data_IF_036644934097
#
_entry.id   IF_036644934097
#
_cell.length_a   1.000
_cell.length_b   1.000
_cell.length_c   1.000
_cell.angle_alpha   90.00
_cell.angle_beta   90.00
_cell.angle_gamma   90.00
#
_symmetry.space_group_name_H-M   'P 1'
#
loop_
_entity.id
_entity.type
_entity.pdbx_description
1 polymer ?
#
# COMPACT_ATOMS: atom_id res chain seq x y z
N UNK A 1 -22.78 32.48 3.40
CA UNK A 1 -22.66 31.04 4.64
C UNK A 1 -23.65 30.10 4.64
N UNK A 2 -24.02 29.14 3.89
CA UNK A 2 -25.42 28.74 4.17
C UNK A 2 -25.51 28.09 5.44
N UNK A 3 -26.45 27.88 5.78
CA UNK A 3 -26.99 27.46 7.42
C UNK A 3 -27.07 25.66 6.93
N UNK A 4 -25.99 25.13 7.53
CA UNK A 4 -25.36 24.03 7.24
C UNK A 4 -26.43 23.04 8.12
N UNK A 5 -27.41 22.37 8.68
CA UNK A 5 -28.34 21.75 8.97
C UNK A 5 -27.41 20.85 10.38
N UNK A 6 -26.30 20.84 10.39
CA UNK A 6 -24.81 20.17 11.58
C UNK A 6 -24.69 21.40 11.61
N UNK A 7 -24.17 21.66 13.31
CA UNK A 7 -22.72 22.38 13.41
C UNK A 7 -21.77 22.17 13.34
N UNK A 8 -20.94 22.24 12.66
CA UNK A 8 -19.43 21.25 12.26
C UNK A 8 -18.66 21.16 13.38
N UNK A 9 -18.46 20.64 14.39
CA UNK A 9 -17.30 20.95 15.56
C UNK A 9 -16.00 21.54 15.04
N UNK A 10 -15.75 22.43 15.75
CA UNK A 10 -14.31 22.89 15.42
C UNK A 10 -13.19 22.08 15.44
N UNK A 11 -13.01 21.33 16.55
CA UNK A 11 -12.02 20.34 16.55
C UNK A 11 -11.94 19.45 15.59
N UNK A 12 -12.76 18.46 15.24
CA UNK A 12 -13.20 17.77 14.13
C UNK A 12 -12.55 18.82 12.57
N UNK A 13 -12.98 19.80 12.32
CA UNK A 13 -12.47 20.74 11.48
C UNK A 13 -10.56 20.87 11.18
N UNK A 14 -10.29 21.14 12.13
CA UNK A 14 -9.11 21.86 13.14
C UNK A 14 -8.05 19.53 12.46
N UNK A 15 -8.83 18.80 12.79
CA UNK A 15 -8.00 17.64 12.54
C UNK A 15 -8.40 17.36 11.46
N UNK A 16 -9.35 17.35 10.39
CA UNK A 16 -9.12 17.59 9.20
C UNK A 16 -8.61 18.40 8.33
N UNK A 17 -7.92 19.24 8.50
CA UNK A 17 -7.37 20.49 8.08
C UNK A 17 -5.69 19.75 8.39
N UNK A 18 -5.31 19.24 9.65
CA UNK A 18 -3.95 19.03 9.89
C UNK A 18 -4.05 17.48 8.76
N UNK A 19 -4.88 16.83 8.65
CA UNK A 19 -4.90 15.23 7.69
C UNK A 19 -4.46 15.86 6.35
N UNK A 20 -5.44 16.74 6.07
CA UNK A 20 -5.20 17.22 4.29
C UNK A 20 -3.58 17.78 4.42
N UNK A 21 -2.96 18.91 5.27
CA UNK A 21 -1.99 19.32 4.91
C UNK A 21 -0.53 19.21 5.48
N UNK A 22 -1.15 17.53 5.71
CA UNK A 22 0.43 16.82 6.26
C UNK A 22 1.47 16.44 5.45
N UNK A 23 0.98 16.60 4.23
CA UNK A 23 2.22 16.60 3.16
C UNK A 23 2.95 17.72 3.33
N UNK A 24 2.65 18.83 3.57
CA UNK A 24 3.03 20.45 3.46
C UNK A 24 4.18 20.68 4.58
N UNK A 25 4.10 19.73 5.25
CA UNK A 25 5.03 20.10 6.59
C UNK A 25 5.88 18.15 6.80
N UNK A 26 5.73 17.85 5.96
CA UNK A 26 6.41 16.98 5.75
C UNK A 26 7.90 16.88 5.52
N UNK A 27 9.01 16.15 6.86
CA UNK A 27 10.44 16.13 6.13
C UNK A 27 11.12 14.78 6.22
N UNK A 28 12.07 14.92 5.38
CA UNK A 28 13.08 13.17 5.59
C UNK A 28 13.35 13.36 6.77
N UNK A 29 13.68 12.87 7.88
CA UNK A 29 14.70 12.54 9.05
C UNK A 29 15.24 10.83 8.41
N UNK A 30 16.12 10.38 9.39
CA UNK A 30 16.26 9.07 9.42
C UNK A 30 15.38 7.65 9.53
N UNK A 31 14.09 8.00 10.24
CA UNK A 31 13.08 7.36 10.30
C UNK A 31 12.19 7.29 8.92
N UNK A 32 11.90 8.35 8.77
CA UNK A 32 11.02 8.29 7.46
C UNK A 32 11.36 8.36 6.15
N UNK A 33 12.71 8.17 5.63
CA UNK A 33 13.78 7.69 4.72
C UNK A 33 13.62 6.64 4.64
N UNK A 34 13.84 5.61 5.85
CA UNK A 34 13.69 4.56 5.52
C UNK A 34 12.23 3.89 5.59
N UNK A 35 11.54 4.27 6.39
CA UNK A 35 10.20 3.98 6.05
C UNK A 35 10.35 3.80 4.54
N UNK A 36 10.11 5.14 3.89
CA UNK A 36 9.69 5.50 2.41
C UNK A 36 10.53 4.41 1.45
N UNK A 37 11.68 4.32 1.74
CA UNK A 37 12.67 3.49 1.22
C UNK A 37 12.13 1.38 1.24
N UNK A 38 11.95 1.40 2.30
CA UNK A 38 11.47 -0.36 2.47
C UNK A 38 9.76 -0.19 1.22
N UNK A 39 8.80 0.50 1.76
CA UNK A 39 7.47 0.58 0.79
C UNK A 39 7.72 0.83 -0.61
N UNK A 40 8.88 1.50 -0.72
CA UNK A 40 8.81 2.72 -2.21
C UNK A 40 9.72 1.60 -3.29
N UNK A 41 10.99 0.88 -2.28
CA UNK A 41 12.03 0.04 -3.17
C UNK A 41 11.57 -1.35 -2.65
N UNK A 42 11.97 -1.91 -1.73
CA UNK A 42 12.32 -3.21 -1.36
C UNK A 42 10.93 -3.95 -1.34
N UNK A 43 9.78 -3.51 -1.05
CA UNK A 43 8.76 -4.22 -1.17
C UNK A 43 8.24 -4.41 -2.73
N UNK A 44 8.37 -3.44 -3.75
CA UNK A 44 7.68 -3.58 -4.78
C UNK A 44 8.84 -4.42 -5.51
N UNK A 45 10.04 -4.65 -4.83
CA UNK A 45 11.40 -5.10 -5.77
C UNK A 45 11.64 -6.80 -5.08
N UNK A 46 11.21 -7.11 -3.97
CA UNK A 46 10.88 -8.69 -3.85
C UNK A 46 9.36 -8.87 -4.03
N UNK A 47 8.36 -8.25 -4.22
CA UNK A 47 7.32 -8.75 -5.31
C UNK A 47 7.41 -9.02 -5.87
N UNK A 48 8.20 -8.58 -6.94
CA UNK A 48 8.66 -8.54 -8.25
C UNK A 48 9.60 -9.66 -8.64
N UNK A 49 10.66 -9.98 -7.70
CA UNK A 49 11.22 -11.17 -7.78
C UNK A 49 10.74 -12.48 -8.00
N UNK A 50 9.60 -12.19 -6.39
CA UNK A 50 9.07 -13.83 -6.61
C UNK A 50 7.60 -13.75 -7.80
N UNK A 51 7.30 -12.82 -8.19
CA UNK A 51 6.56 -12.72 -9.09
C UNK A 51 7.09 -13.31 -10.57
N UNK A 52 8.15 -12.62 -10.78
CA UNK A 52 8.76 -13.43 -12.50
C UNK A 52 9.58 -14.52 -12.04
N UNK A 53 9.51 -15.24 -10.90
CA UNK A 53 9.75 -16.24 -10.36
C UNK A 53 9.14 -17.53 -10.38
N UNK A 54 8.33 -17.03 -9.96
CA UNK A 54 6.34 -17.56 -9.88
C UNK A 54 5.67 -17.94 -11.27
N UNK A 55 5.94 -16.94 -12.17
CA UNK A 55 5.42 -17.04 -13.27
C UNK A 55 5.40 -18.53 -14.21
N UNK A 56 4.36 -18.76 -14.77
CA UNK A 56 4.21 -19.55 -15.19
C UNK A 56 4.56 -21.33 -14.44
N UNK A 57 4.72 -21.02 -13.42
CA UNK A 57 5.71 -21.95 -12.70
C UNK A 57 4.66 -22.90 -11.78
N UNK A 58 3.03 -22.62 -12.08
CA UNK A 58 2.14 -23.43 -11.70
C UNK A 58 0.80 -23.23 -12.63
N UNK A 59 0.68 -24.12 -13.25
CA UNK A 59 -0.42 -24.79 -13.58
C UNK A 59 -1.80 -25.69 -12.88
N UNK A 60 -2.96 -24.93 -12.48
CA UNK A 60 -4.00 -25.81 -11.89
C UNK A 60 -4.67 -26.10 -12.48
N UNK A 61 -4.55 -26.00 -14.61
CA UNK A 61 -5.74 -26.46 -15.11
C UNK A 61 -6.00 -27.83 -15.11
N UNK A 62 -7.36 -28.31 -14.98
CA UNK A 62 -8.07 -29.86 -14.87
C UNK A 62 -7.03 -31.00 -14.27
N UNK A 63 -6.15 -29.96 -13.43
CA UNK A 63 -5.04 -31.14 -11.84
C UNK A 63 -6.18 -32.11 -11.60
N UNK A 64 -5.86 -33.34 -11.05
CA UNK A 64 -6.06 -34.54 -10.01
C UNK A 64 -5.35 -34.44 -9.36
N UNK A 65 -6.30 -35.47 -7.88
CA UNK A 65 -5.49 -35.91 -6.86
C UNK A 65 -4.35 -36.64 -7.38
N UNK A 66 -2.93 -36.41 -7.08
CA UNK A 66 -1.74 -37.24 -7.21
C UNK A 66 -1.18 -36.42 -8.49
N UNK A 67 -1.47 -35.19 -9.37
CA UNK A 67 -0.77 -34.71 -10.64
C UNK A 67 -0.03 -33.30 -10.19
N UNK A 68 1.17 -33.14 -10.41
CA UNK A 68 1.96 -32.36 -9.99
C UNK A 68 1.59 -31.04 -11.07
N UNK A 69 1.34 -29.74 -9.94
CA UNK A 69 1.16 -28.30 -10.66
C UNK A 69 2.43 -27.68 -10.60
N UNK A 70 3.35 -28.16 -10.27
CA UNK A 70 4.46 -27.37 -11.03
C UNK A 70 4.96 -28.24 -12.29
N UNK A 71 5.01 -26.37 -13.03
CA UNK A 71 5.33 -27.05 -14.25
C UNK A 71 7.14 -26.14 -14.21
N UNK A 72 8.25 -26.73 -14.98
CA UNK A 72 9.13 -26.19 -14.37
C UNK A 72 10.08 -26.13 -15.85
#
# INVERSE_FOLDING_TARGET
>A
MAELSFRPDPAYQKVAAMTKNRVQYFRFNARTARITFIYVAVIPALVGYLAYQTDGLYNLKAKRKGDTVYQK
#
